data_IF_474073435765
#
_entry.id   IF_474073435765
#
_cell.length_a   1.000
_cell.length_b   1.000
_cell.length_c   1.000
_cell.angle_alpha   90.00
_cell.angle_beta   90.00
_cell.angle_gamma   90.00
#
_symmetry.space_group_name_H-M   'P 1'
#
loop_
_entity.id
_entity.type
_entity.pdbx_description
1 polymer ?
#
# COMPACT_ATOMS: atom_id res chain seq x y z
N UNK A 1 -40.34 13.05 -19.92
CA UNK A 1 -39.18 13.27 -20.01
C UNK A 1 -38.36 13.99 -19.26
N UNK A 2 -37.77 13.73 -18.28
CA UNK A 2 -36.93 14.47 -17.58
C UNK A 2 -35.55 14.32 -17.83
N UNK A 3 -34.80 14.53 -18.54
CA UNK A 3 -33.28 15.05 -18.78
C UNK A 3 -32.67 15.21 -17.13
N UNK A 4 -31.86 13.85 -16.93
CA UNK A 4 -31.08 13.97 -15.80
C UNK A 4 -29.94 15.40 -16.22
N UNK A 5 -30.08 16.14 -15.75
CA UNK A 5 -28.65 17.16 -15.68
C UNK A 5 -27.46 16.48 -15.07
N UNK A 6 -26.88 15.91 -15.92
CA UNK A 6 -25.27 15.35 -15.34
C UNK A 6 -25.05 16.88 -14.43
N UNK A 7 -24.70 16.60 -12.99
CA UNK A 7 -24.11 17.65 -12.73
C UNK A 7 -22.46 16.77 -12.65
N UNK A 8 -21.55 17.49 -13.88
CA UNK A 8 -19.75 17.93 -13.92
C UNK A 8 -19.65 17.98 -12.76
N UNK A 9 -19.53 16.53 -11.93
CA UNK A 9 -18.43 16.86 -10.80
C UNK A 9 -17.51 16.60 -11.13
N UNK A 10 -16.70 17.80 -11.00
CA UNK A 10 -15.33 18.05 -11.25
C UNK A 10 -14.16 16.82 -10.28
N UNK A 11 -13.17 16.30 -10.70
CA UNK A 11 -12.32 15.45 -9.92
C UNK A 11 -11.50 15.96 -9.24
N UNK A 12 -11.37 15.82 -7.92
CA UNK A 12 -10.73 16.17 -6.60
C UNK A 12 -9.18 15.53 -6.82
N UNK A 13 -8.12 15.80 -6.87
CA UNK A 13 -6.95 15.37 -6.26
C UNK A 13 -6.99 15.00 -4.61
N UNK A 14 -6.59 13.34 -4.79
CA UNK A 14 -6.76 12.67 -3.44
C UNK A 14 -5.26 12.16 -3.13
N UNK A 15 -4.45 12.43 -4.36
CA UNK A 15 -3.03 11.91 -3.59
C UNK A 15 -1.93 12.82 -4.69
N UNK A 16 -0.51 12.54 -4.51
CA UNK A 16 0.25 13.12 -5.69
C UNK A 16 1.50 12.33 -5.07
N UNK A 17 2.48 12.25 -5.83
CA UNK A 17 3.63 11.01 -5.65
C UNK A 17 4.46 11.57 -7.04
N UNK A 18 5.61 10.78 -6.72
CA UNK A 18 6.69 10.82 -7.87
C UNK A 18 6.22 10.65 -9.24
N UNK A 19 5.63 9.26 -9.37
CA UNK A 19 4.79 9.62 -10.75
C UNK A 19 3.55 10.02 -11.22
N UNK A 20 3.22 11.11 -9.88
CA UNK A 20 2.45 11.53 -10.83
C UNK A 20 1.12 12.25 -9.77
N UNK A 21 -0.04 12.62 -10.21
CA UNK A 21 -1.12 13.16 -9.15
C UNK A 21 -2.18 12.09 -9.28
N UNK A 22 -3.13 11.85 -8.18
CA UNK A 22 -4.23 10.73 -7.86
C UNK A 22 -5.35 11.51 -8.07
N UNK A 23 -6.39 11.67 -8.47
CA UNK A 23 -7.68 12.27 -8.67
C UNK A 23 -9.29 11.29 -8.85
N UNK A 24 -9.84 11.59 -8.03
CA UNK A 24 -11.29 11.38 -8.17
C UNK A 24 -12.45 12.12 -8.30
N UNK A 25 -13.59 11.68 -8.59
CA UNK A 25 -14.62 12.64 -8.73
C UNK A 25 -15.67 12.52 -7.39
N UNK A 26 -15.70 11.15 -6.82
CA UNK A 26 -16.37 11.26 -5.65
C UNK A 26 -15.88 10.18 -4.69
N UNK A 27 -16.29 9.63 -3.81
CA UNK A 27 -15.44 8.80 -2.51
C UNK A 27 -15.98 7.40 -2.88
N UNK A 28 -16.92 7.41 -3.79
CA UNK A 28 -17.05 5.88 -4.15
C UNK A 28 -16.90 6.00 -5.85
N UNK A 29 -16.42 6.74 -6.32
CA UNK A 29 -15.56 6.52 -7.97
C UNK A 29 -14.61 6.28 -7.69
N UNK A 30 -13.80 5.78 -8.80
CA UNK A 30 -12.69 4.93 -9.34
C UNK A 30 -11.51 6.14 -9.07
N UNK A 31 -10.19 5.79 -8.79
CA UNK A 31 -8.82 6.65 -8.59
C UNK A 31 -7.98 6.63 -10.24
N UNK A 32 -8.22 8.35 -10.85
CA UNK A 32 -7.45 8.35 -11.77
C UNK A 32 -6.09 8.58 -11.40
N UNK A 33 -4.54 8.12 -11.80
CA UNK A 33 -3.66 8.01 -11.44
C UNK A 33 -3.11 8.65 -12.88
N UNK A 34 -2.37 9.99 -12.75
CA UNK A 34 -1.96 10.88 -14.29
C UNK A 34 -0.62 10.50 -14.27
N UNK A 35 -0.13 10.76 -15.38
CA UNK A 35 1.18 10.63 -16.36
C UNK A 35 1.65 11.91 -15.86
N UNK A 36 2.18 12.88 -14.88
CA UNK A 36 2.38 14.23 -14.68
C UNK A 36 3.50 14.20 -13.44
N UNK A 37 4.08 12.52 -13.13
CA UNK A 37 5.11 12.66 -12.70
C UNK A 37 6.38 13.20 -13.07
N UNK A 38 7.65 12.48 -12.55
CA UNK A 38 8.92 13.07 -12.79
C UNK A 38 9.50 11.75 -13.55
N UNK A 39 10.18 12.13 -14.54
CA UNK A 39 11.04 10.95 -15.42
C UNK A 39 11.50 9.93 -14.80
N UNK A 40 11.85 9.61 -13.88
CA UNK A 40 12.29 8.80 -13.25
C UNK A 40 11.45 7.53 -13.08
N UNK A 41 10.19 7.92 -13.52
CA UNK A 41 9.14 7.02 -12.82
C UNK A 41 7.91 6.51 -14.02
N UNK A 42 7.41 5.46 -14.46
CA UNK A 42 6.81 5.00 -15.45
C UNK A 42 5.24 4.71 -14.89
N UNK A 43 4.11 5.61 -15.52
CA UNK A 43 2.97 4.62 -15.18
C UNK A 43 3.02 4.00 -15.96
N UNK A 44 3.30 3.58 -17.53
CA UNK A 44 3.38 2.18 -18.18
C UNK A 44 3.79 1.24 -17.67
N UNK A 45 4.73 1.27 -16.78
CA UNK A 45 5.37 0.04 -15.71
C UNK A 45 4.11 0.18 -14.60
N UNK A 46 4.30 0.70 -13.70
CA UNK A 46 3.17 0.63 -13.05
C UNK A 46 1.72 -0.18 -13.60
N UNK A 47 1.07 0.03 -14.45
CA UNK A 47 -0.26 -0.56 -15.17
C UNK A 47 0.41 -2.10 -15.18
N UNK A 48 1.61 -2.27 -15.72
CA UNK A 48 2.01 -3.44 -16.44
C UNK A 48 2.28 -4.52 -15.28
N UNK A 49 2.85 -3.78 -14.60
CA UNK A 49 3.08 -4.31 -12.98
C UNK A 49 1.81 -4.86 -12.17
N UNK A 50 1.08 -3.74 -11.66
CA UNK A 50 -0.01 -3.85 -11.19
C UNK A 50 -0.93 -4.96 -11.33
N UNK A 51 -1.14 -4.81 -12.67
CA UNK A 51 -2.00 -5.86 -13.51
C UNK A 51 -1.21 -7.51 -13.44
N UNK A 52 -0.12 -7.67 -13.37
CA UNK A 52 0.61 -9.14 -13.03
C UNK A 52 0.06 -8.89 -11.60
N UNK A 53 0.09 -8.24 -10.46
CA UNK A 53 -0.17 -8.77 -9.36
C UNK A 53 -1.02 -9.00 -9.08
N UNK A 54 -2.49 -8.11 -10.05
CA UNK A 54 -3.42 -8.24 -9.26
C UNK A 54 -3.84 -9.87 -10.23
N UNK A 55 -3.32 -10.29 -11.71
CA UNK A 55 -3.90 -11.43 -12.02
C UNK A 55 -3.05 -12.83 -10.67
N UNK A 56 -1.88 -12.46 -10.34
CA UNK A 56 -1.44 -13.28 -9.36
C UNK A 56 -2.13 -13.75 -8.26
N UNK A 57 -2.53 -12.68 -7.80
CA UNK A 57 -3.77 -13.06 -6.39
C UNK A 57 -4.68 -13.30 -6.57
N UNK A 58 -5.53 -12.85 -7.77
CA UNK A 58 -6.70 -13.84 -8.40
C UNK A 58 -6.47 -15.42 -8.19
N UNK A 59 -5.23 -15.69 -8.70
CA UNK A 59 -4.62 -16.97 -9.03
C UNK A 59 -4.79 -17.96 -7.77
N UNK A 60 -4.61 -17.16 -6.65
CA UNK A 60 -4.71 -17.51 -5.23
C UNK A 60 -5.88 -17.70 -4.79
N UNK A 61 -7.23 -16.95 -4.85
CA UNK A 61 -8.21 -16.83 -4.38
C UNK A 61 -8.38 -17.37 -2.96
N UNK A 62 -7.77 -16.33 -2.23
CA UNK A 62 -7.96 -15.70 -1.02
C UNK A 62 -7.06 -14.43 -1.06
N UNK A 63 -6.79 -13.33 -1.21
CA UNK A 63 -6.27 -11.87 -1.19
C UNK A 63 -6.13 -11.12 -2.01
N UNK A 64 -7.13 -10.11 -1.94
CA UNK A 64 -7.60 -9.13 -3.01
C UNK A 64 -6.48 -7.82 -3.23
N UNK A 65 -6.27 -7.56 -4.45
CA UNK A 65 -5.51 -6.70 -4.75
C UNK A 65 -6.66 -5.93 -5.87
N UNK A 66 -6.62 -4.29 -5.49
CA UNK A 66 -7.34 -3.34 -6.16
C UNK A 66 -7.87 -4.04 -7.56
N UNK A 67 -9.36 -4.11 -7.82
CA UNK A 67 -9.76 -4.36 -8.68
C UNK A 67 -9.51 -3.54 -10.46
N UNK A 68 -9.20 -4.14 -11.37
CA UNK A 68 -8.93 -3.87 -12.72
C UNK A 68 -8.37 -2.43 -13.18
N UNK A 69 -7.33 -2.16 -13.44
CA UNK A 69 -6.35 -1.11 -13.91
C UNK A 69 -7.00 -1.51 -15.34
N UNK A 70 -7.99 -0.13 -15.91
CA UNK A 70 -8.06 0.28 -17.34
C UNK A 70 -7.40 1.57 -17.52
N UNK A 71 -6.30 1.47 -18.85
CA UNK A 71 -5.85 2.93 -19.30
C UNK A 71 -6.93 3.54 -20.23
N UNK A 72 -6.72 4.80 -19.49
CA UNK A 72 -7.36 6.15 -19.72
C UNK A 72 -6.57 6.46 -21.12
N UNK A 73 -6.99 6.54 -22.21
CA UNK A 73 -6.38 7.42 -23.21
C UNK A 73 -6.32 9.13 -23.22
N UNK A 74 -5.61 9.75 -23.34
CA UNK A 74 -5.42 11.57 -23.17
C UNK A 74 -6.33 12.21 -23.69
N UNK A 75 -7.64 11.62 -23.95
CA UNK A 75 -8.69 12.38 -24.42
C UNK A 75 -10.18 12.79 -23.99
N UNK A 76 -9.79 12.59 -23.00
CA UNK A 76 -10.91 13.03 -21.57
C UNK A 76 -10.50 14.18 -20.65
N UNK A 77 -10.06 14.89 -21.72
CA UNK A 77 -9.68 16.44 -20.78
C UNK A 77 -10.95 17.61 -20.33
N UNK A 78 -12.02 16.97 -20.66
CA UNK A 78 -13.23 18.08 -20.34
C UNK A 78 -13.67 17.63 -18.87
N UNK A 79 -12.98 16.80 -18.55
CA UNK A 79 -13.32 16.64 -16.48
C UNK A 79 -12.16 16.92 -15.97
N UNK A 80 -11.01 17.09 -16.08
CA UNK A 80 -9.76 18.11 -15.52
C UNK A 80 -10.09 19.71 -14.54
N UNK A 81 -9.85 20.44 -13.81
CA UNK A 81 -9.62 22.01 -14.02
C UNK A 81 -8.38 22.04 -15.15
N UNK A 82 -9.79 23.66 -15.20
CA UNK A 82 -8.52 24.54 -15.82
C UNK A 82 -6.77 24.10 -15.65
N UNK A 83 -5.88 24.08 -16.62
CA UNK A 83 -4.98 24.58 -16.48
C UNK A 83 -4.01 22.98 -16.60
N UNK A 84 -4.39 21.99 -16.83
CA UNK A 84 -3.96 20.78 -17.18
C UNK A 84 -3.70 20.32 -18.34
N UNK A 85 -2.26 19.53 -19.07
CA UNK A 85 -1.79 19.27 -20.19
C UNK A 85 -2.60 17.46 -20.31
N UNK A 86 -2.81 17.68 -21.72
CA UNK A 86 -3.37 15.93 -21.98
C UNK A 86 -1.84 14.87 -21.41
N UNK A 87 -2.41 13.92 -20.94
CA UNK A 87 -1.57 12.99 -20.61
C UNK A 87 -2.08 11.73 -20.33
N UNK A 88 -1.22 10.80 -20.50
CA UNK A 88 -1.94 9.06 -20.30
C UNK A 88 -2.43 9.01 -18.52
N UNK A 89 -3.32 8.26 -18.65
CA UNK A 89 -3.67 7.95 -17.22
C UNK A 89 -3.97 6.83 -16.91
N UNK A 90 -4.25 6.02 -15.32
CA UNK A 90 -4.45 4.89 -14.80
C UNK A 90 -6.08 5.31 -14.37
N UNK A 91 -6.99 3.99 -14.69
CA UNK A 91 -7.97 4.01 -13.73
C UNK A 91 -7.89 2.86 -12.94
N UNK A 92 -7.95 2.78 -11.46
CA UNK A 92 -7.99 1.67 -10.90
C UNK A 92 -9.41 1.93 -9.78
N UNK A 93 -9.41 1.17 -9.21
CA UNK A 93 -10.60 0.79 -7.50
C UNK A 93 -9.89 2.02 -6.37
N UNK A 94 -10.67 2.72 -6.19
CA UNK A 94 -9.87 3.61 -5.21
C UNK A 94 -10.46 3.11 -3.71
N UNK A 95 -8.78 2.90 -3.22
CA UNK A 95 -8.90 2.89 -1.47
C UNK A 95 -9.85 3.86 -0.78
N UNK A 96 -10.68 3.27 -0.37
CA UNK A 96 -11.62 3.91 0.41
C UNK A 96 -11.13 4.75 1.87
N UNK A 97 -11.07 5.80 2.08
CA UNK A 97 -10.41 6.23 3.10
C UNK A 97 -11.41 6.09 4.36
N UNK A 98 -10.47 6.11 5.56
CA UNK A 98 -11.07 6.17 6.78
C UNK A 98 -11.96 6.94 7.11
N UNK A 99 -13.15 6.32 8.09
CA UNK A 99 -14.04 7.59 8.35
C UNK A 99 -13.47 8.80 9.45
N UNK A 100 -14.86 9.68 9.81
CA UNK A 100 -14.24 10.83 10.28
C UNK A 100 -13.95 10.41 11.58
N UNK A 101 -14.20 9.33 12.54
CA UNK A 101 -14.30 9.46 13.47
C UNK A 101 -12.76 8.61 13.78
N UNK A 102 -12.40 8.28 12.67
CA UNK A 102 -10.65 7.43 12.99
C UNK A 102 -9.84 8.69 12.33
N UNK A 103 -10.33 9.80 11.87
CA UNK A 103 -9.32 10.80 11.39
C UNK A 103 -9.22 11.92 12.65
N UNK A 104 -10.64 12.30 13.48
CA UNK A 104 -10.58 12.57 15.01
C UNK A 104 -9.79 12.26 15.71
N UNK A 105 -9.59 10.85 15.77
CA UNK A 105 -8.90 10.00 16.88
C UNK A 105 -7.41 10.16 16.52
N UNK A 106 -7.17 10.39 15.40
CA UNK A 106 -5.92 10.50 14.73
C UNK A 106 -5.04 11.95 14.90
N UNK A 107 -6.09 12.64 14.93
CA UNK A 107 -5.77 14.13 14.99
C UNK A 107 -5.67 14.53 16.67
N UNK A 108 -6.54 14.11 17.37
CA UNK A 108 -6.66 14.10 18.75
C UNK A 108 -5.49 13.59 19.48
N UNK A 109 -5.19 12.64 18.80
CA UNK A 109 -3.83 12.23 19.62
C UNK A 109 -2.47 12.55 18.75
N UNK A 110 -2.42 13.11 18.03
CA UNK A 110 -1.06 13.07 16.97
C UNK A 110 -0.91 14.57 16.48
N UNK A 111 -2.02 15.31 16.32
CA UNK A 111 -2.15 16.60 15.56
C UNK A 111 -1.41 17.50 16.37
N UNK A 112 -0.75 18.24 16.53
CA UNK A 112 -0.62 19.83 17.14
C UNK A 112 -2.09 20.17 17.28
N UNK A 113 -2.30 20.87 18.47
CA UNK A 113 -3.55 21.43 18.43
C UNK A 113 -3.78 22.67 17.69
N UNK A 114 -2.61 23.40 17.42
CA UNK A 114 -2.67 24.60 16.58
C UNK A 114 -3.28 24.39 15.19
N UNK A 115 -3.08 23.26 14.63
CA UNK A 115 -3.54 23.00 13.27
C UNK A 115 -4.71 22.14 13.27
N UNK A 116 -4.65 21.08 14.27
CA UNK A 116 -6.16 20.32 14.44
C UNK A 116 -7.45 20.63 13.45
N UNK A 117 -8.06 22.11 13.96
CA UNK A 117 -9.23 22.38 13.10
C UNK A 117 -8.96 22.95 11.50
N UNK A 118 -7.76 23.09 11.03
CA UNK A 118 -7.77 22.72 9.99
C UNK A 118 -7.31 21.30 9.31
N UNK A 119 -6.91 20.93 9.65
CA UNK A 119 -6.56 19.23 9.27
C UNK A 119 -8.26 18.60 9.69
N UNK A 120 -9.16 18.69 10.29
CA UNK A 120 -10.15 18.20 10.21
C UNK A 120 -11.37 19.18 9.25
N UNK A 121 -11.29 20.51 8.83
CA UNK A 121 -11.60 20.90 7.76
C UNK A 121 -11.27 20.51 6.59
N UNK A 122 -10.14 20.63 6.38
CA UNK A 122 -9.41 20.30 5.09
C UNK A 122 -9.88 19.31 4.16
N UNK A 123 -10.43 19.42 2.83
CA UNK A 123 -10.73 18.39 1.92
C UNK A 123 -9.23 16.83 1.47
N UNK A 124 -8.24 17.59 1.73
CA UNK A 124 -7.49 16.54 1.09
C UNK A 124 -6.68 15.75 2.11
N UNK A 125 -6.93 16.24 3.55
CA UNK A 125 -7.10 15.10 4.91
C UNK A 125 -8.00 14.06 4.29
N UNK A 126 -9.30 14.69 3.99
CA UNK A 126 -10.33 13.48 3.95
C UNK A 126 -9.94 12.47 3.80
N UNK A 127 -8.95 12.03 2.50
CA UNK A 127 -8.44 10.82 1.63
C UNK A 127 -7.85 10.27 2.36
N UNK A 128 -7.63 10.53 3.81
CA UNK A 128 -6.96 9.52 5.15
C UNK A 128 -6.79 8.10 4.96
N UNK A 129 -5.57 7.98 4.22
CA UNK A 129 -4.67 6.32 4.34
C UNK A 129 -4.11 6.60 5.25
N UNK A 130 -4.03 5.19 6.24
CA UNK A 130 -3.07 5.06 6.86
C UNK A 130 -1.24 4.19 6.69
N UNK A 131 -0.31 4.36 6.65
CA UNK A 131 0.32 3.50 6.63
C UNK A 131 1.35 2.84 7.85
N UNK A 132 1.15 1.78 7.98
CA UNK A 132 1.62 1.07 8.96
C UNK A 132 3.24 0.83 8.91
N UNK A 133 4.12 0.75 10.21
CA UNK A 133 5.48 1.07 9.67
C UNK A 133 6.02 -0.06 10.75
N UNK A 134 5.77 -1.01 10.70
CA UNK A 134 6.18 -2.11 11.71
C UNK A 134 7.35 -2.22 11.55
N UNK A 135 8.49 -1.87 10.78
CA UNK A 135 10.19 -1.82 10.98
C UNK A 135 10.45 -0.49 11.70
N UNK A 136 9.96 0.34 12.06
CA UNK A 136 10.30 1.85 12.94
C UNK A 136 9.28 2.41 13.59
N UNK A 137 10.17 2.35 14.65
CA UNK A 137 9.22 3.21 15.94
C UNK A 137 9.55 4.81 15.85
N UNK A 138 8.86 6.21 16.00
CA UNK A 138 9.12 7.20 16.13
C UNK A 138 10.74 7.56 16.70
N UNK A 139 11.75 8.22 16.50
CA UNK A 139 12.72 8.65 16.84
C UNK A 139 12.35 9.83 17.75
N UNK A 140 13.25 10.17 18.90
CA UNK A 140 13.14 11.02 19.77
C UNK A 140 12.26 12.25 19.05
N UNK A 141 13.47 13.12 17.90
CA UNK A 141 12.63 14.27 17.49
C UNK A 141 11.32 13.99 16.50
N UNK A 142 11.09 12.98 16.58
CA UNK A 142 9.63 12.58 15.96
C UNK A 142 8.32 12.60 16.89
N UNK A 143 8.86 11.70 17.99
CA UNK A 143 8.16 11.50 18.79
C UNK A 143 7.83 12.12 19.85
N UNK A 144 8.77 13.69 20.01
CA UNK A 144 8.53 14.52 21.07
C UNK A 144 7.39 16.01 20.47
N UNK A 145 7.25 15.86 19.09
CA UNK A 145 7.12 17.11 18.69
C UNK A 145 8.26 18.56 18.73
N UNK A 146 9.35 17.99 19.60
CA UNK A 146 9.87 19.15 20.41
C UNK A 146 10.40 20.44 19.71
N UNK A 147 10.73 19.92 18.13
CA UNK A 147 11.59 21.32 17.52
C UNK A 147 11.21 21.61 16.12
N UNK A 148 10.04 21.05 15.67
CA UNK A 148 9.79 21.45 13.91
C UNK A 148 8.74 22.47 13.76
N UNK A 149 8.46 23.86 13.58
CA UNK A 149 7.47 24.31 13.19
C UNK A 149 7.57 24.17 11.98
N UNK A 150 7.97 23.45 11.20
CA UNK A 150 7.84 22.77 9.62
C UNK A 150 7.80 21.62 9.31
N UNK A 151 7.38 20.88 10.16
CA UNK A 151 6.62 19.10 9.95
C UNK A 151 5.03 19.30 9.51
N UNK A 152 4.91 19.33 8.46
CA UNK A 152 3.26 19.25 7.85
C UNK A 152 2.85 18.38 8.58
N UNK A 153 1.81 18.02 9.60
CA UNK A 153 0.56 17.18 9.74
C UNK A 153 -0.17 16.94 8.35
N UNK A 154 -0.52 15.75 8.02
CA UNK A 154 -0.99 15.44 6.67
C UNK A 154 -1.86 13.81 7.45
N UNK A 155 -3.02 13.53 7.12
CA UNK A 155 -3.91 12.18 7.30
C UNK A 155 -3.42 12.27 5.62
N UNK A 156 -3.02 12.94 4.54
CA UNK A 156 -2.77 12.09 3.28
C UNK A 156 -1.74 11.35 3.10
N UNK A 157 -1.43 9.99 3.37
CA UNK A 157 -0.85 8.91 3.70
C UNK A 157 -0.36 9.03 4.99
N UNK A 158 -0.64 8.68 5.71
CA UNK A 158 -0.25 9.25 6.93
C UNK A 158 0.20 7.86 7.58
N UNK A 159 1.63 8.62 8.19
CA UNK A 159 2.55 7.10 8.34
C UNK A 159 2.34 6.87 10.63
N UNK A 160 2.05 5.89 10.35
CA UNK A 160 1.45 5.14 11.77
C UNK A 160 2.82 4.39 12.34
N UNK A 161 3.74 4.70 13.11
CA UNK A 161 4.70 4.21 13.54
C UNK A 161 4.58 3.14 14.47
N UNK A 162 5.31 1.86 15.02
CA UNK A 162 5.39 1.04 15.34
C UNK A 162 4.66 0.95 17.29
N UNK A 163 5.20 2.27 17.64
CA UNK A 163 4.90 2.83 18.71
C UNK A 163 3.64 3.53 18.53
N UNK A 164 3.62 4.32 17.73
CA UNK A 164 1.91 4.92 17.72
C UNK A 164 0.71 3.73 17.92
N UNK A 165 1.13 2.29 17.59
CA UNK A 165 -0.28 1.65 17.06
C UNK A 165 -0.27 0.74 18.50
N UNK A 166 0.96 0.70 19.35
CA UNK A 166 0.61 0.48 20.03
C UNK A 166 0.00 1.20 21.75
N UNK A 167 0.21 2.72 21.00
CA UNK A 167 -0.63 3.63 21.97
C UNK A 167 -1.54 3.83 21.47
N UNK A 168 -2.02 3.66 20.77
CA UNK A 168 -3.40 3.41 20.09
C UNK A 168 -4.07 2.13 20.87
N UNK A 169 -3.65 1.62 21.40
CA UNK A 169 -4.30 -0.12 22.09
C UNK A 169 -4.67 -1.12 21.47
N UNK A 170 -4.09 -0.95 19.91
CA UNK A 170 -4.23 -2.05 19.03
C UNK A 170 -3.74 -3.53 19.43
N UNK A 171 -4.11 -4.24 19.57
CA UNK A 171 -4.04 -5.47 20.33
C UNK A 171 -2.85 -6.19 19.19
N UNK A 172 -2.04 -7.09 20.26
CA UNK A 172 -0.36 -7.13 19.58
C UNK A 172 -0.84 -8.51 18.24
N UNK A 173 -1.90 -9.28 18.69
CA UNK A 173 -2.68 -10.57 17.39
C UNK A 173 -2.48 -9.41 16.21
N UNK A 174 -3.40 -8.28 16.44
CA UNK A 174 -3.61 -7.59 15.30
C UNK A 174 -2.60 -7.04 14.78
N UNK A 175 -1.08 -6.55 15.75
CA UNK A 175 -0.21 -6.01 14.65
C UNK A 175 0.32 -7.27 14.18
N UNK A 176 0.32 -8.50 14.70
CA UNK A 176 0.93 -9.72 14.29
C UNK A 176 -0.14 -10.02 12.89
N UNK A 177 -0.82 -9.99 12.66
CA UNK A 177 -2.07 -10.39 11.70
C UNK A 177 -1.51 -9.24 10.57
N UNK A 178 -1.57 -7.84 10.85
CA UNK A 178 -0.80 -6.97 9.61
C UNK A 178 1.09 -7.65 9.09
N UNK A 179 1.50 -7.98 10.09
CA UNK A 179 3.24 -8.06 9.67
C UNK A 179 3.07 -9.96 9.11
N UNK A 180 2.16 -10.63 9.57
CA UNK A 180 1.64 -12.03 8.13
C UNK A 180 1.49 -11.74 7.20
N UNK A 181 0.39 -10.58 6.55
CA UNK A 181 -0.03 -10.00 5.97
C UNK A 181 0.74 -10.07 4.89
N UNK A 182 1.62 -8.74 5.49
CA UNK A 182 2.63 -8.50 4.47
C UNK A 182 3.71 -9.60 3.80
N UNK A 183 4.19 -10.53 4.83
CA UNK A 183 4.99 -11.50 4.71
C UNK A 183 4.04 -12.63 3.12
N UNK A 184 2.79 -12.78 3.18
CA UNK A 184 1.98 -13.71 2.47
C UNK A 184 2.06 -12.80 1.20
N UNK A 185 1.67 -11.74 1.26
CA UNK A 185 1.84 -10.63 -0.03
C UNK A 185 3.29 -10.58 -0.44
N UNK A 186 4.35 -10.69 -0.36
CA UNK A 186 5.97 -10.52 -0.41
C UNK A 186 6.13 -11.90 -1.12
N UNK A 187 5.37 -13.11 -0.38
CA UNK A 187 5.62 -14.55 -1.04
C UNK A 187 4.96 -14.78 -2.21
N UNK A 188 3.93 -14.23 -2.24
CA UNK A 188 2.87 -14.26 -3.43
C UNK A 188 3.45 -13.57 -4.63
N UNK A 189 3.96 -12.13 -4.09
CA UNK A 189 4.31 -11.51 -5.68
C UNK A 189 5.81 -12.24 -6.07
N UNK A 190 6.90 -12.53 -5.13
CA UNK A 190 8.28 -13.26 -5.92
C UNK A 190 7.86 -14.46 -6.04
N UNK A 191 7.32 -14.86 -5.80
CA UNK A 191 6.85 -16.60 -6.29
C UNK A 191 6.11 -16.76 -6.73
N UNK A 192 4.61 -16.33 -6.94
CA UNK A 192 3.82 -16.63 -8.26
C UNK A 192 3.99 -15.48 -9.19
N UNK A 193 4.39 -13.80 -8.44
CA UNK A 193 4.04 -12.98 -9.03
C UNK A 193 5.64 -13.14 -9.93
N UNK A 194 6.40 -13.35 -9.16
CA UNK A 194 8.14 -13.06 -9.96
C UNK A 194 8.15 -11.58 -10.65
N UNK A 195 7.78 -10.71 -9.15
CA UNK A 195 7.91 -9.36 -9.16
C UNK A 195 8.77 -9.13 -7.84
N UNK A 196 9.50 -7.93 -7.90
CA UNK A 196 10.84 -7.56 -6.71
C UNK A 196 10.22 -7.29 -5.77
N UNK A 197 9.12 -6.12 -5.72
CA UNK A 197 8.27 -5.55 -4.82
C UNK A 197 9.19 -4.10 -4.17
N UNK A 198 9.91 -3.60 -5.52
CA UNK A 198 10.76 -2.45 -5.54
C UNK A 198 9.97 -1.82 -5.24
N UNK A 199 9.67 -0.26 -4.47
CA UNK A 199 8.95 1.05 -3.95
C UNK A 199 7.52 0.76 -4.14
N UNK A 200 7.05 -0.72 -3.60
CA UNK A 200 5.26 -0.97 -3.12
C UNK A 200 5.31 -0.44 -1.46
N UNK A 201 3.90 0.25 -2.07
CA UNK A 201 3.83 0.92 -0.40
C UNK A 201 2.34 -0.20 0.05
N UNK A 202 2.40 0.08 1.09
CA UNK A 202 1.50 -0.82 2.07
C UNK A 202 0.23 0.43 3.06
N UNK A 203 -1.07 0.19 2.89
CA UNK A 203 -1.84 1.11 3.39
C UNK A 203 -2.81 0.46 4.02
N UNK A 204 -3.35 0.95 5.73
CA UNK A 204 -4.53 0.21 6.21
C UNK A 204 -5.60 1.02 5.83
N UNK A 205 -6.72 0.54 5.34
CA UNK A 205 -8.19 1.24 5.27
C UNK A 205 -9.87 0.42 4.92
N UNK A 206 -10.49 0.94 5.28
CA UNK A 206 -11.56 -0.38 4.99
C UNK A 206 -11.79 -0.55 3.90
N UNK A 207 -12.06 -1.95 4.17
CA UNK A 207 -12.98 -3.08 2.77
C UNK A 207 -13.57 -2.40 1.70
N UNK A 208 -13.65 -3.22 1.08
CA UNK A 208 -14.05 -2.62 -0.40
C UNK A 208 -15.69 -3.03 -0.38
N UNK A 209 -16.81 -2.38 -0.41
CA UNK A 209 -18.34 -2.48 -0.32
C UNK A 209 -18.83 -3.75 -1.17
N UNK A 210 -17.89 -4.12 -2.18
CA UNK A 210 -18.11 -5.44 -2.82
C UNK A 210 -17.90 -6.82 -2.24
N UNK A 211 -17.21 -6.36 -1.14
CA UNK A 211 -16.38 -7.73 -0.75
C UNK A 211 -17.26 -9.05 0.00
N UNK A 212 -17.29 -10.16 -0.97
CA UNK A 212 -17.38 -11.68 -0.64
C UNK A 212 -16.73 -11.81 0.79
N UNK A 213 -16.82 -12.91 1.43
CA UNK A 213 -16.60 -13.47 2.27
C UNK A 213 -14.86 -14.21 2.72
N UNK A 214 -14.09 -13.30 2.11
CA UNK A 214 -12.53 -13.79 2.00
C UNK A 214 -11.76 -13.27 2.44
N UNK A 215 -12.26 -11.75 2.36
CA UNK A 215 -10.71 -10.92 2.54
C UNK A 215 -10.83 -10.73 4.30
N UNK A 216 -9.25 -10.98 4.39
CA UNK A 216 -8.77 -11.08 6.11
C UNK A 216 -9.32 -9.51 6.64
N UNK A 217 -10.14 -9.30 7.10
CA UNK A 217 -10.47 -7.76 8.02
C UNK A 217 -9.71 -7.85 9.16
N UNK A 218 -9.51 -6.74 9.92
CA UNK A 218 -9.60 -6.56 11.48
C UNK A 218 -10.10 -5.49 11.63
N UNK A 219 -11.04 -5.57 12.80
CA UNK A 219 -11.71 -4.71 13.95
C UNK A 219 -10.94 -4.69 15.12
N UNK A 220 -10.66 -3.04 15.03
CA UNK A 220 -9.94 -2.30 16.12
C UNK A 220 -10.39 -0.84 16.43
N UNK A 221 -9.41 -0.36 17.20
CA UNK A 221 -9.75 1.12 17.51
C UNK A 221 -10.08 2.37 15.93
N UNK A 222 -9.33 1.45 14.95
CA UNK A 222 -9.25 2.23 13.58
C UNK A 222 -10.70 1.60 12.78
N UNK A 223 -11.27 1.11 13.02
CA UNK A 223 -12.90 0.46 13.22
C UNK A 223 -12.05 -0.69 12.11
N UNK A 224 -13.26 -1.08 11.26
CA UNK A 224 -13.01 -2.24 10.28
C UNK A 224 -12.41 -2.10 9.02
N UNK A 225 -11.16 -3.16 8.61
CA UNK A 225 -10.30 -2.52 7.68
C UNK A 225 -9.07 -3.63 7.14
N UNK A 226 -8.81 -3.73 6.25
CA UNK A 226 -7.65 -4.56 5.68
C UNK A 226 -6.63 -3.77 5.29
N UNK A 227 -5.12 -4.85 4.78
CA UNK A 227 -4.06 -4.19 4.41
C UNK A 227 -4.27 -4.26 2.55
N UNK A 228 -4.20 -3.10 2.37
CA UNK A 228 -4.16 -2.84 0.38
C UNK A 228 -2.46 -2.30 0.35
N UNK A 229 -2.59 -2.74 -1.27
CA UNK A 229 -1.06 -2.74 -1.87
C UNK A 229 -1.37 -1.49 -2.85
N UNK A 230 -0.20 -1.03 -3.27
CA UNK A 230 -0.39 0.01 -3.79
C UNK A 230 1.24 0.90 -4.52
N UNK A 231 0.98 1.37 -5.53
CA UNK A 231 2.13 2.33 -5.99
C UNK A 231 3.57 0.68 -6.56
N UNK A 232 3.06 0.51 -8.31
CA UNK A 232 3.86 -0.54 -8.91
C UNK A 232 4.66 -0.31 -9.74
N UNK A 233 5.02 1.32 -9.52
CA UNK A 233 5.78 1.87 -11.26
C UNK A 233 7.04 1.85 -10.94
N UNK A 234 8.12 1.44 -9.88
CA UNK A 234 9.07 0.59 -10.12
C UNK A 234 9.48 -1.09 -9.72
N UNK A 235 8.51 -1.42 -9.75
CA UNK A 235 8.52 -3.18 -9.68
C UNK A 235 9.18 -3.44 -10.91
N UNK A 236 9.82 -4.72 -10.93
CA UNK A 236 10.81 -5.21 -11.84
C UNK A 236 10.39 -7.13 -11.63
N UNK A 237 10.29 -7.53 -12.75
CA UNK A 237 10.66 -8.68 -13.09
C UNK A 237 12.36 -9.17 -12.38
N UNK A 238 11.05 -10.71 -11.45
CA UNK A 238 12.69 -11.40 -10.96
C UNK A 238 12.86 -12.33 -11.77
N UNK A 239 14.27 -12.95 -11.93
CA UNK A 239 14.72 -14.81 -12.27
C UNK A 239 14.39 -15.45 -11.13
N UNK A 240 13.87 -16.51 -11.22
CA UNK A 240 13.73 -17.91 -10.55
C UNK A 240 15.42 -18.55 -9.91
N UNK A 241 15.65 -17.82 -9.68
CA UNK A 241 17.76 -17.95 -9.21
C UNK A 241 18.13 -16.95 -7.74
N UNK A 242 19.44 -17.28 -7.71
CA UNK A 242 20.26 -16.07 -7.41
C UNK A 242 20.33 -14.99 -6.85
N UNK A 243 20.10 -14.51 -7.90
CA UNK A 243 20.28 -12.98 -8.57
C UNK A 243 18.81 -12.26 -8.56
N UNK A 244 17.74 -13.24 -8.68
CA UNK A 244 16.66 -12.41 -8.52
C UNK A 244 16.09 -12.64 -7.25
N UNK A 245 16.90 -13.42 -6.32
CA UNK A 245 16.58 -13.59 -4.88
C UNK A 245 17.52 -12.09 -4.28
N UNK A 246 18.97 -12.26 -4.82
CA UNK A 246 19.27 -10.96 -4.38
C UNK A 246 18.24 -9.44 -4.66
N UNK A 247 18.01 -9.56 -5.66
CA UNK A 247 17.15 -8.07 -6.53
C UNK A 247 15.82 -7.74 -5.39
N UNK A 248 15.19 -9.11 -4.89
CA UNK A 248 13.98 -8.88 -4.20
C UNK A 248 14.39 -8.20 -2.68
N UNK A 249 15.22 -8.92 -2.59
CA UNK A 249 16.32 -8.75 -1.39
C UNK A 249 16.38 -6.86 -1.14
N UNK A 250 17.45 -6.76 -2.17
CA UNK A 250 17.41 -5.08 -2.37
C UNK A 250 16.47 -4.32 -2.49
N UNK A 251 14.99 -4.41 -2.63
CA UNK A 251 13.89 -4.25 -3.03
C UNK A 251 13.29 -3.70 -1.69
N UNK A 252 13.22 -5.41 -0.36
CA UNK A 252 12.87 -5.12 0.43
C UNK A 252 14.02 -4.25 1.41
N UNK A 253 14.83 -3.77 1.16
CA UNK A 253 15.60 -3.33 2.00
C UNK A 253 15.04 -1.62 1.65
N UNK A 254 15.35 -1.22 0.39
CA UNK A 254 14.97 0.10 -0.30
C UNK A 254 13.90 0.51 0.06
N UNK A 255 12.90 0.13 0.47
CA UNK A 255 11.25 0.14 0.59
C UNK A 255 11.50 1.21 1.93
N UNK A 256 10.01 1.74 1.56
CA UNK A 256 10.29 2.77 3.14
C UNK A 256 9.76 1.47 4.44
N UNK A 257 9.46 1.51 5.49
CA UNK A 257 10.20 0.70 6.89
C UNK A 257 8.55 0.32 7.46
N UNK A 258 7.86 -0.12 6.23
CA UNK A 258 6.68 -1.29 6.33
C UNK A 258 6.62 -2.32 6.88
N UNK A 259 7.77 -2.93 6.55
CA UNK A 259 8.08 -4.71 6.90
C UNK A 259 8.69 -4.36 8.23
N UNK A 260 8.48 -5.59 9.15
CA UNK A 260 9.23 -5.58 10.57
C UNK A 260 10.58 -5.92 10.42
N UNK A 261 11.37 -4.97 10.46
CA UNK A 261 13.28 -5.75 11.36
C UNK A 261 13.30 -6.91 11.77
N UNK A 262 14.44 -7.34 11.08
CA UNK A 262 15.19 -8.97 11.37
C UNK A 262 14.92 -8.70 12.74
N UNK A 263 15.12 -9.61 13.23
CA UNK A 263 15.67 -10.05 14.75
C UNK A 263 14.04 -9.59 15.80
N UNK A 264 13.28 -9.07 15.22
CA UNK A 264 12.09 -8.37 16.45
C UNK A 264 10.83 -9.54 16.08
N UNK A 265 9.96 -9.29 17.13
CA UNK A 265 8.72 -10.23 17.61
C UNK A 265 8.03 -10.10 16.26
N UNK A 266 8.11 -9.50 15.59
CA UNK A 266 6.67 -9.56 14.01
C UNK A 266 8.02 -9.62 13.32
N UNK A 267 8.84 -9.92 12.75
CA UNK A 267 9.47 -10.39 11.83
C UNK A 267 9.19 -11.66 12.16
N UNK A 268 9.32 -12.33 13.25
CA UNK A 268 8.79 -13.80 13.29
C UNK A 268 8.12 -14.74 12.55
N UNK A 269 7.11 -13.58 12.46
CA UNK A 269 5.96 -13.87 12.32
C UNK A 269 5.58 -13.45 11.04
N UNK A 270 6.28 -12.32 10.25
CA UNK A 270 6.03 -12.29 9.05
C UNK A 270 7.53 -13.20 8.18
N UNK A 271 8.55 -13.77 8.72
CA UNK A 271 8.95 -14.94 8.13
C UNK A 271 8.43 -15.87 7.92
N UNK A 272 7.29 -16.56 9.42
CA UNK A 272 6.37 -17.58 9.07
C UNK A 272 5.87 -17.66 7.90
N UNK A 273 4.90 -16.45 8.20
CA UNK A 273 3.80 -16.53 6.95
C UNK A 273 4.54 -16.81 5.41
N UNK A 274 5.78 -15.86 5.20
CA UNK A 274 5.90 -15.52 3.87
C UNK A 274 6.59 -16.75 3.86
N UNK A 275 7.48 -17.95 4.82
CA UNK A 275 7.88 -19.18 4.18
C UNK A 275 6.58 -20.02 4.07
N UNK A 276 5.47 -20.26 4.68
CA UNK A 276 4.35 -20.92 4.41
C UNK A 276 3.82 -20.75 3.70
N UNK A 277 3.26 -19.38 3.01
CA UNK A 277 2.80 -19.19 1.43
C UNK A 277 3.87 -19.75 0.70
N UNK A 278 5.23 -19.70 0.67
CA UNK A 278 5.94 -20.17 -0.14
C UNK A 278 5.92 -21.64 -0.26
N UNK A 279 5.77 -21.84 0.51
CA UNK A 279 5.28 -23.64 0.45
C UNK A 279 4.09 -24.30 0.09
N UNK A 280 2.82 -23.19 0.70
CA UNK A 280 1.54 -23.52 -0.10
C UNK A 280 1.31 -23.34 -2.08
N UNK A 281 2.64 -22.05 -2.33
CA UNK A 281 2.34 -21.85 -3.82
C UNK A 281 3.41 -23.02 -4.24
N UNK A 282 4.83 -23.02 -3.82
CA UNK A 282 5.40 -23.96 -4.23
C UNK A 282 4.64 -25.76 -4.69
N UNK A 283 4.15 -26.32 -3.68
CA UNK A 283 2.95 -27.44 -3.81
C UNK A 283 1.68 -27.40 -4.74
N UNK A 284 1.09 -25.71 -4.56
CA UNK A 284 -0.24 -25.98 -5.58
C UNK A 284 0.03 -25.64 -6.49
N UNK A 285 1.34 -24.93 -7.69
CA UNK A 285 1.21 -24.97 -8.28
C UNK A 285 2.47 -24.71 -9.58
N UNK A 286 3.59 -25.62 -8.71
CA UNK A 286 5.32 -25.65 -9.43
C UNK A 286 5.05 -26.95 -8.43
N UNK A 287 4.62 -27.86 -8.85
CA UNK A 287 4.87 -29.62 -8.21
C UNK A 287 6.72 -30.10 -8.39
N UNK A 288 6.66 -30.02 -9.71
CA UNK A 288 7.96 -30.06 -10.50
C UNK A 288 9.18 -29.10 -9.93
N UNK A 289 9.41 -27.86 -9.49
CA UNK A 289 10.11 -27.02 -9.04
C UNK A 289 9.65 -26.55 -7.58
N UNK A 290 9.37 -27.72 -6.47
CA UNK A 290 9.03 -27.19 -5.24
C UNK A 290 10.22 -27.47 -4.39
N UNK A 291 11.57 -28.25 -4.45
CA UNK A 291 12.72 -28.09 -3.55
C UNK A 291 13.42 -26.90 -4.47
N UNK A 292 13.38 -26.34 -5.45
CA UNK A 292 14.30 -25.24 -5.83
C UNK A 292 13.44 -23.80 -5.46
N UNK A 293 11.94 -23.73 -5.61
CA UNK A 293 11.63 -22.12 -5.49
C UNK A 293 11.45 -22.39 -3.79
N UNK A 294 11.52 -23.69 -2.87
CA UNK A 294 11.36 -23.43 -1.55
C UNK A 294 12.61 -22.77 -1.02
N UNK A 295 13.83 -23.33 -1.51
CA UNK A 295 15.44 -22.78 -1.75
C UNK A 295 15.53 -21.48 -1.77
N UNK A 296 15.10 -20.48 -2.85
CA UNK A 296 15.11 -19.36 -3.07
C UNK A 296 14.05 -18.69 -2.11
N UNK A 297 13.12 -19.09 -1.65
CA UNK A 297 12.66 -18.57 -0.91
C UNK A 297 12.70 -18.33 0.76
N UNK A 298 13.97 -19.54 1.04
CA UNK A 298 14.86 -19.35 2.54
C UNK A 298 16.02 -18.52 2.46
N UNK A 299 16.35 -18.48 1.06
CA UNK A 299 17.59 -17.77 0.98
C UNK A 299 17.34 -16.10 0.80
N UNK A 300 16.05 -16.08 0.31
CA UNK A 300 15.44 -14.30 0.80
C UNK A 300 15.41 -14.24 2.00
N UNK A 301 15.02 -15.00 2.58
CA UNK A 301 14.80 -14.82 4.45
C UNK A 301 16.36 -14.52 4.95
N UNK A 302 17.26 -15.41 4.87
CA UNK A 302 18.28 -15.77 5.11
C UNK A 302 19.26 -14.51 4.54
N UNK A 303 18.98 -13.57 3.74
CA UNK A 303 19.43 -12.36 2.51
C UNK A 303 19.53 -11.41 3.91
N UNK A 304 18.30 -11.70 4.15
CA UNK A 304 17.68 -10.40 4.93
C UNK A 304 17.86 -10.29 6.56
N UNK A 305 18.08 -11.41 6.50
CA UNK A 305 18.82 -11.64 8.50
C UNK A 305 20.24 -11.20 8.56
N UNK A 306 20.73 -11.39 7.87
CA UNK A 306 22.27 -11.64 7.42
C UNK A 306 22.88 -10.32 7.20
N UNK A 307 21.75 -9.07 6.29
CA UNK A 307 22.07 -8.00 6.08
C UNK A 307 22.53 -7.06 7.05
N UNK A 308 23.14 -6.81 7.94
CA UNK A 308 22.94 -5.57 8.77
C UNK A 308 22.64 -4.15 7.79
N UNK A 309 21.46 -3.64 8.86
CA UNK A 309 21.98 -2.32 8.59
C UNK A 309 21.43 -1.38 9.91
#
# INVERSE_FOLDING_TARGET
MTTKQDSHANYIRIGSGACGTVWAKSLDGPAIKREDGGPSRSLANDFVMHKRALDTFLKLSRTKICNQDQLIQPQNLTRFPLGYSPCNAISSERIPPFPENVRALLVERYCPPEISNQILSSTSNQACLIRPYLGRTRTYGTAMNVNSRFRGFSLQNYPLHLDQIVELGIPSDHIECYAAMMGEALATLHWLGEIDGNDIEFVLAPPSTSDDDSTTAVTNVLGNHTLWMLDFDLCGSISMDLEGVKQAAKAFHRNDPFYPRPHTTLWIVFRRQYLQTSVDLAHKLYKDETESRLGLAKQFIEYIEITKK
#
